data_IF_816881316724
#
_entry.id   IF_816881316724
#
_cell.length_a   1.000
_cell.length_b   1.000
_cell.length_c   1.000
_cell.angle_alpha   90.00
_cell.angle_beta   90.00
_cell.angle_gamma   90.00
#
_symmetry.space_group_name_H-M   'P 1'
#
loop_
_entity.id
_entity.type
_entity.pdbx_description
1 polymer ?
#
# COMPACT_ATOMS: atom_id res chain seq x y z
N UNK A 1 -29.37 13.19 6.81
CA UNK A 1 -29.81 11.96 7.48
C UNK A 1 -29.10 11.01 6.56
N UNK A 2 -28.23 9.95 7.29
CA UNK A 2 -27.49 8.83 6.77
C UNK A 2 -26.21 9.17 6.46
N UNK A 3 -25.26 9.04 7.34
CA UNK A 3 -23.64 9.17 7.33
C UNK A 3 -23.81 7.61 6.48
N UNK A 4 -23.02 8.15 5.60
CA UNK A 4 -22.08 6.72 4.80
C UNK A 4 -21.21 6.41 5.65
N UNK A 5 -21.23 5.19 6.38
CA UNK A 5 -20.29 4.88 7.35
C UNK A 5 -20.27 3.31 6.43
N UNK A 6 -19.39 3.05 5.22
CA UNK A 6 -18.93 2.07 4.82
C UNK A 6 -19.26 1.11 5.70
N UNK A 7 -19.69 0.13 5.82
CA UNK A 7 -20.19 -0.93 6.69
C UNK A 7 -19.05 -1.75 6.40
N UNK A 8 -17.94 -1.55 7.21
CA UNK A 8 -17.11 -2.77 7.37
C UNK A 8 -17.21 -4.27 7.52
N UNK A 9 -16.64 -4.90 6.63
CA UNK A 9 -17.02 -6.42 6.96
C UNK A 9 -16.20 -6.78 7.98
N UNK A 10 -16.79 -8.00 8.95
CA UNK A 10 -16.30 -8.26 10.27
C UNK A 10 -14.69 -9.04 9.68
N UNK A 11 -14.69 -9.67 8.53
CA UNK A 11 -13.13 -9.92 8.03
C UNK A 11 -12.24 -8.85 7.57
N UNK A 12 -12.69 -7.57 7.18
CA UNK A 12 -11.57 -6.85 6.99
C UNK A 12 -11.19 -6.34 8.21
N UNK A 13 -11.97 -5.90 9.12
CA UNK A 13 -12.43 -5.76 10.91
C UNK A 13 -11.33 -7.00 11.46
N UNK A 14 -10.74 -8.12 11.22
CA UNK A 14 -10.05 -9.17 11.73
C UNK A 14 -8.44 -9.41 10.84
N UNK A 15 -8.57 -8.44 9.87
CA UNK A 15 -7.49 -9.12 9.27
C UNK A 15 -6.27 -8.95 9.49
N UNK A 16 -4.91 -9.79 9.74
CA UNK A 16 -3.88 -9.67 10.13
C UNK A 16 -2.89 -8.73 9.29
N UNK A 17 -2.03 -8.16 9.35
CA UNK A 17 -1.09 -7.48 8.46
C UNK A 17 -0.16 -8.07 8.10
N UNK A 18 -0.62 -8.03 6.51
CA UNK A 18 -0.06 -9.01 5.06
C UNK A 18 1.01 -9.07 5.20
N UNK A 19 2.10 -9.67 4.88
CA UNK A 19 3.55 -9.50 4.23
C UNK A 19 3.14 -9.72 2.46
N UNK A 20 3.83 -8.22 1.74
CA UNK A 20 3.61 -8.57 -0.06
C UNK A 20 4.74 -8.84 -0.17
N UNK A 21 5.98 -7.73 0.02
CA UNK A 21 7.26 -8.71 0.17
C UNK A 21 8.15 -8.68 1.24
N UNK A 22 9.68 -9.18 1.21
CA UNK A 22 10.00 -9.51 2.36
C UNK A 22 10.15 -8.02 3.14
N UNK A 23 9.90 -7.08 2.62
CA UNK A 23 10.25 -5.69 3.55
C UNK A 23 8.87 -5.03 3.21
N UNK A 24 7.81 -5.18 2.45
CA UNK A 24 7.18 -4.53 2.25
C UNK A 24 5.30 -4.96 2.67
N UNK A 25 4.65 -4.49 3.67
CA UNK A 25 3.78 -5.20 4.50
C UNK A 25 2.48 -4.38 4.64
N UNK A 26 1.43 -4.84 4.26
CA UNK A 26 0.02 -3.96 3.93
C UNK A 26 -0.59 -4.44 5.53
N UNK A 27 -1.49 -3.33 5.65
CA UNK A 27 -2.37 -3.31 7.01
C UNK A 27 -3.41 -2.29 7.31
N UNK A 28 -4.08 -2.28 8.33
CA UNK A 28 -4.93 -1.58 8.89
C UNK A 28 -4.51 -0.87 10.25
N UNK A 29 -5.63 -0.05 10.53
CA UNK A 29 -5.22 1.11 11.50
C UNK A 29 -4.51 -0.01 13.11
N UNK A 30 -4.50 -0.71 13.35
CA UNK A 30 -4.84 -1.84 14.49
C UNK A 30 -2.93 -2.38 14.40
N UNK A 31 -2.97 -2.05 13.10
CA UNK A 31 -1.29 -2.83 12.73
C UNK A 31 -0.25 -1.84 13.20
N UNK A 32 -0.80 -0.52 12.87
CA UNK A 32 -0.09 0.68 13.03
C UNK A 32 0.22 1.00 14.00
N UNK A 33 -0.88 0.80 15.30
CA UNK A 33 -1.19 0.99 16.66
C UNK A 33 -0.08 -0.24 17.20
N UNK A 34 -0.06 -1.12 17.01
CA UNK A 34 0.63 -1.97 17.26
C UNK A 34 2.41 -2.25 17.28
N UNK A 35 2.97 -1.99 18.62
CA UNK A 35 4.43 -1.46 18.28
C UNK A 35 5.21 -2.63 18.47
N UNK A 36 4.72 -3.31 18.99
CA UNK A 36 5.37 -4.63 19.06
C UNK A 36 5.61 -5.88 17.58
N UNK A 37 4.42 -5.75 17.18
CA UNK A 37 4.65 -6.29 15.98
C UNK A 37 5.21 -5.27 14.92
N UNK A 38 5.41 -4.05 15.30
CA UNK A 38 6.17 -3.35 14.07
C UNK A 38 7.59 -3.71 14.37
N UNK A 39 8.32 -3.51 16.14
CA UNK A 39 9.54 -4.10 15.77
C UNK A 39 10.27 -5.63 15.62
N UNK A 40 8.69 -6.03 15.68
CA UNK A 40 8.99 -8.23 15.37
C UNK A 40 9.27 -8.07 13.78
N UNK A 41 8.97 -7.21 13.07
CA UNK A 41 8.60 -7.31 11.39
C UNK A 41 10.04 -6.08 10.95
N UNK A 42 10.76 -6.25 11.95
CA UNK A 42 11.88 -5.05 11.86
C UNK A 42 11.67 -3.81 10.95
N UNK A 43 9.88 -3.49 10.77
CA UNK A 43 9.49 -2.28 10.73
C UNK A 43 10.09 -0.60 10.88
N UNK A 44 11.03 0.28 10.09
CA UNK A 44 11.53 1.31 10.21
C UNK A 44 10.69 2.33 9.76
N UNK A 45 9.85 1.82 8.69
CA UNK A 45 8.90 2.92 7.87
C UNK A 45 7.19 2.57 7.90
N UNK A 46 6.81 3.62 8.30
CA UNK A 46 4.94 3.61 7.85
C UNK A 46 4.45 4.27 7.38
N UNK A 47 3.96 4.28 6.45
CA UNK A 47 2.97 5.04 5.25
C UNK A 47 1.67 5.11 5.83
N UNK A 48 1.00 5.80 5.91
CA UNK A 48 -0.22 6.55 6.94
C UNK A 48 -1.10 7.17 5.79
N UNK A 49 -1.95 6.14 5.23
CA UNK A 49 -2.86 7.16 3.84
C UNK A 49 -4.07 7.56 4.06
N UNK A 50 -4.17 8.39 5.52
CA UNK A 50 -5.49 8.23 5.59
C UNK A 50 -5.09 10.29 6.08
N UNK A 51 -6.36 11.00 6.23
CA UNK A 51 -6.02 12.49 6.51
C UNK A 51 -6.19 12.67 8.14
N UNK A 52 -6.77 11.68 8.90
CA UNK A 52 -7.17 11.99 10.38
C UNK A 52 -6.64 11.08 11.59
N UNK A 53 -6.45 9.37 10.69
CA UNK A 53 -5.64 8.21 11.73
C UNK A 53 -4.03 9.33 12.21
N UNK A 54 -4.09 9.32 13.49
CA UNK A 54 -2.73 9.71 14.06
C UNK A 54 -1.29 9.21 13.91
N UNK A 55 -0.61 9.40 13.58
CA UNK A 55 1.07 8.99 14.16
C UNK A 55 1.32 8.10 14.95
N UNK A 56 1.09 7.61 15.32
CA UNK A 56 1.04 6.36 16.70
C UNK A 56 2.02 6.80 17.54
N UNK A 57 3.58 6.25 16.72
CA UNK A 57 4.62 5.47 17.69
C UNK A 57 6.01 7.09 16.67
N UNK A 58 5.37 8.14 16.87
CA UNK A 58 6.68 8.89 16.54
C UNK A 58 7.86 9.00 16.87
N UNK A 59 7.93 9.18 18.58
CA UNK A 59 8.89 9.28 18.70
C UNK A 59 9.41 7.85 19.23
N UNK A 60 9.31 6.64 18.64
CA UNK A 60 9.38 5.52 18.71
C UNK A 60 10.94 5.11 17.82
N UNK A 61 11.90 6.13 17.30
CA UNK A 61 12.40 6.05 15.93
C UNK A 61 12.22 5.64 14.55
N UNK A 62 10.33 5.48 14.34
CA UNK A 62 9.66 5.16 13.19
C UNK A 62 9.84 6.45 12.22
N UNK A 63 10.19 6.35 11.28
CA UNK A 63 10.01 7.16 10.27
C UNK A 63 8.71 7.09 9.78
N UNK A 64 7.89 8.27 9.40
CA UNK A 64 6.68 8.30 9.39
C UNK A 64 6.35 8.98 7.56
N UNK A 65 5.43 9.03 6.89
CA UNK A 65 4.86 9.36 5.78
C UNK A 65 3.46 9.38 5.72
N UNK A 66 2.70 10.61 5.67
CA UNK A 66 1.17 10.51 5.13
C UNK A 66 0.83 11.11 4.36
N UNK A 67 0.25 10.18 3.70
CA UNK A 67 -0.75 10.51 2.56
C UNK A 67 -1.98 10.88 2.63
N UNK A 68 -2.45 12.37 2.90
CA UNK A 68 -3.71 12.99 3.04
C UNK A 68 -4.99 12.28 2.16
N UNK A 69 -5.58 11.44 2.23
CA UNK A 69 -6.46 10.83 1.43
C UNK A 69 -7.28 10.38 2.39
N UNK A 70 -8.53 10.78 1.47
CA UNK A 70 -9.89 9.60 1.33
C UNK A 70 -10.28 9.08 0.44
N UNK A 71 -10.86 7.77 1.29
CA UNK A 71 -11.52 6.86 0.25
C UNK A 71 -12.93 6.73 -0.22
N UNK A 72 -12.71 8.12 -1.39
CA UNK A 72 -13.92 8.03 -2.20
C UNK A 72 -13.82 8.27 -3.76
N UNK A 73 -14.75 8.39 -4.41
CA UNK A 73 -15.17 8.19 -5.91
C UNK A 73 -13.96 9.54 -6.47
N UNK A 74 -13.72 10.54 -5.76
CA UNK A 74 -13.22 11.60 -6.04
C UNK A 74 -11.90 12.17 -5.86
N UNK A 75 -11.41 11.41 -4.75
CA UNK A 75 -9.61 11.23 -4.86
C UNK A 75 -8.83 10.77 -5.51
N UNK A 76 -7.43 11.61 -5.77
CA UNK A 76 -6.38 11.17 -6.21
C UNK A 76 -5.63 10.65 -6.09
N UNK A 77 -5.03 9.41 -6.13
CA UNK A 77 -3.64 9.01 -5.27
C UNK A 77 -2.64 8.59 -6.16
N UNK A 78 -3.10 8.86 -7.92
CA UNK A 78 -1.35 8.99 -8.24
C UNK A 78 -0.70 10.32 -7.91
N UNK A 79 -1.23 10.88 -7.52
CA UNK A 79 -0.37 12.48 -6.74
C UNK A 79 0.38 12.14 -6.19
N UNK A 80 0.72 11.05 -5.32
CA UNK A 80 1.22 10.22 -4.22
C UNK A 80 2.51 9.07 -4.61
N UNK A 81 2.11 8.80 -5.81
CA UNK A 81 2.49 7.21 -6.36
C UNK A 81 4.02 7.23 -6.33
N UNK A 82 5.03 8.89 -7.08
CA UNK A 82 6.28 9.08 -7.18
C UNK A 82 7.44 8.80 -5.42
N UNK A 83 6.56 9.75 -4.41
CA UNK A 83 6.75 10.59 -3.52
C UNK A 83 7.17 9.20 -2.65
N UNK A 84 5.53 7.84 -2.61
CA UNK A 84 5.26 7.12 -1.66
C UNK A 84 6.67 6.03 -2.21
N UNK A 85 6.73 5.88 -3.49
CA UNK A 85 7.17 5.00 -3.73
C UNK A 85 9.04 4.96 -3.24
N UNK A 86 9.51 6.58 -3.58
CA UNK A 86 10.90 6.52 -3.28
C UNK A 86 11.29 6.42 -1.57
N UNK A 87 9.85 6.54 -0.83
CA UNK A 87 9.71 6.50 1.04
C UNK A 87 10.02 4.67 1.35
N UNK A 88 9.46 3.83 0.25
CA UNK A 88 9.19 2.52 0.51
C UNK A 88 10.53 2.01 -0.42
N UNK A 89 11.25 2.78 -1.11
CA UNK A 89 12.40 2.47 -1.88
C UNK A 89 13.68 2.75 -0.28
N UNK A 90 13.73 3.76 0.52
CA UNK A 90 14.29 3.99 1.35
C UNK A 90 14.20 3.45 2.18
N UNK A 91 13.52 2.83 2.74
CA UNK A 91 13.15 2.09 3.92
C UNK A 91 13.54 0.48 3.08
N UNK A 92 14.18 0.11 2.29
CA UNK A 92 14.44 -1.14 1.77
C UNK A 92 16.08 -1.16 1.71
N UNK A 93 16.53 0.58 1.09
CA UNK A 93 18.00 0.45 0.97
C UNK A 93 18.57 0.20 2.72
N UNK A 94 17.71 0.95 3.51
CA UNK A 94 18.12 0.92 5.06
C UNK A 94 17.88 -0.46 5.64
N UNK A 95 17.60 -1.31 4.74
CA UNK A 95 17.48 -3.20 5.03
C UNK A 95 16.46 -2.96 6.76
N UNK A 96 14.91 -2.12 6.24
CA UNK A 96 14.50 -2.18 7.06
C UNK A 96 13.43 -2.00 6.24
N UNK A 97 12.14 -2.98 7.13
CA UNK A 97 10.68 -3.33 6.73
C UNK A 97 10.01 -1.71 6.65
N UNK A 98 8.58 -1.69 5.64
CA UNK A 98 7.54 -0.77 5.58
C UNK A 98 6.22 -0.95 5.55
N UNK A 99 5.47 -0.68 6.57
CA UNK A 99 4.24 -1.02 6.67
C UNK A 99 3.38 0.18 5.75
N UNK A 100 2.74 -0.01 5.10
CA UNK A 100 1.80 0.72 4.23
C UNK A 100 0.33 0.39 5.01
N UNK A 101 0.01 1.23 4.99
CA UNK A 101 -1.43 0.89 5.76
C UNK A 101 -2.69 2.46 5.96
N UNK A 102 -4.32 2.06 5.71
CA UNK A 102 -4.73 3.24 5.85
C UNK A 102 -6.12 2.99 7.20
N UNK A 103 -7.23 3.28 6.89
CA UNK A 103 -8.05 2.63 7.95
C UNK A 103 -8.59 0.78 7.99
N UNK A 104 -8.61 0.32 7.16
CA UNK A 104 -9.06 -0.94 6.81
C UNK A 104 -7.66 -1.80 6.05
N UNK A 105 -7.09 -1.31 5.52
CA UNK A 105 -6.08 -1.77 4.94
C UNK A 105 -6.71 -2.44 3.39
N UNK A 106 -8.24 -1.91 2.86
CA UNK A 106 -8.69 -2.80 2.45
C UNK A 106 -8.41 -2.12 0.66
N UNK A 107 -8.73 -0.61 0.48
CA UNK A 107 -8.76 -0.01 -0.50
C UNK A 107 -7.84 1.24 -1.26
N UNK A 108 -7.35 2.09 -0.40
CA UNK A 108 -6.14 3.00 -0.15
C UNK A 108 -5.06 2.69 -0.35
N UNK A 109 -4.72 1.95 0.79
CA UNK A 109 -3.27 1.69 0.80
C UNK A 109 -3.09 -0.14 0.08
N UNK A 110 -4.28 -0.54 -0.29
CA UNK A 110 -3.66 -1.53 -1.13
C UNK A 110 -3.32 -0.92 -2.66
N UNK A 111 -4.29 -0.24 -2.89
CA UNK A 111 -3.83 1.30 -4.18
C UNK A 111 -2.23 1.25 -4.79
N UNK A 112 -2.34 2.11 -3.33
CA UNK A 112 -0.58 2.26 -3.36
C UNK A 112 0.68 0.65 -3.48
N UNK A 113 0.15 -0.17 -2.87
CA UNK A 113 0.88 -1.40 -2.98
C UNK A 113 0.92 -2.05 -4.45
N UNK A 114 -0.33 -1.91 -4.75
CA UNK A 114 -0.33 -2.18 -5.89
C UNK A 114 0.23 -1.44 -6.99
N UNK A 115 0.09 -0.27 -7.61
CA UNK A 115 1.01 0.79 -7.80
C UNK A 115 2.72 0.70 -7.82
N UNK A 116 2.97 0.26 -6.57
CA UNK A 116 4.45 -0.22 -6.05
C UNK A 116 4.92 -1.40 -7.25
N UNK A 117 4.03 -2.50 -7.03
CA UNK A 117 4.53 -3.31 -7.72
C UNK A 117 4.94 -3.61 -9.18
N UNK A 118 3.35 -2.99 -9.74
CA UNK A 118 3.32 -2.57 -10.89
C UNK A 118 4.79 -1.48 -11.74
N UNK A 119 5.15 -0.69 -10.72
CA UNK A 119 6.11 0.19 -11.14
C UNK A 119 7.64 -0.58 -10.93
N UNK A 120 7.69 -1.55 -10.15
CA UNK A 120 9.04 -1.81 -9.65
C UNK A 120 8.90 -3.17 -10.12
N UNK A 121 8.47 -3.92 -10.75
CA UNK A 121 8.18 -5.44 -11.30
C UNK A 121 7.26 -5.00 -12.72
N UNK A 122 7.48 -6.10 -13.67
CA UNK A 122 6.71 -6.02 -14.91
C UNK A 122 5.21 -6.47 -14.94
N UNK A 123 4.64 -6.87 -13.27
CA UNK A 123 3.13 -7.05 -13.14
C UNK A 123 2.28 -6.24 -14.36
N UNK A 124 1.12 -6.78 -14.79
CA UNK A 124 0.07 -5.64 -14.96
C UNK A 124 -0.86 -5.44 -13.87
N UNK A 125 -1.56 -4.24 -14.28
CA UNK A 125 -2.32 -4.15 -13.19
C UNK A 125 -3.34 -5.33 -12.04
N UNK A 126 -3.62 -5.76 -13.08
CA UNK A 126 -4.85 -7.39 -13.05
C UNK A 126 -3.60 -8.10 -12.25
N UNK A 127 -2.30 -8.18 -12.67
CA UNK A 127 -1.53 -9.54 -11.80
C UNK A 127 -0.78 -8.86 -10.36
N UNK A 128 -0.29 -7.62 -10.41
CA UNK A 128 -0.42 -7.09 -8.85
C UNK A 128 -1.54 -6.98 -8.21
N UNK A 129 -2.50 -6.75 -9.00
CA UNK A 129 -4.22 -6.86 -7.96
C UNK A 129 -4.58 -8.25 -7.48
N UNK A 130 -4.14 -9.12 -8.29
CA UNK A 130 -3.78 -10.81 -7.60
C UNK A 130 -3.26 -11.22 -6.51
N UNK A 131 -1.80 -10.59 -6.75
CA UNK A 131 -0.36 -11.01 -6.49
C UNK A 131 -0.93 -10.61 -4.79
N UNK A 132 -1.38 -9.43 -4.51
CA UNK A 132 -2.02 -8.70 -3.34
C UNK A 132 -3.12 -9.07 -2.85
N UNK A 133 -3.89 -9.47 -3.30
CA UNK A 133 -5.73 -10.41 -2.62
C UNK A 133 -5.20 -11.55 -2.28
N UNK A 134 -4.36 -12.20 -3.54
CA UNK A 134 -4.00 -13.31 -2.64
C UNK A 134 -3.02 -13.88 -1.36
N UNK A 135 -2.61 -12.71 -0.88
CA UNK A 135 -2.07 -12.29 0.53
C UNK A 135 -2.56 -11.24 1.45
N UNK A 136 -3.79 -10.76 0.82
CA UNK A 136 -4.92 -10.34 2.06
C UNK A 136 -5.88 -10.09 1.09
N UNK A 137 -6.87 -11.28 1.38
CA UNK A 137 -8.10 -11.89 0.58
C UNK A 137 -9.17 -10.16 0.63
N UNK A 138 -9.28 -9.53 1.45
CA UNK A 138 -10.24 -8.49 1.76
C UNK A 138 -9.43 -7.10 0.80
N UNK A 139 -8.50 -7.23 0.12
CA UNK A 139 -8.41 -6.00 -0.90
C UNK A 139 -9.47 -5.79 -1.82
N UNK A 140 -9.97 -4.84 -1.55
CA UNK A 140 -10.74 -4.32 -2.90
C UNK A 140 -10.61 -2.89 -2.41
N UNK A 141 -9.68 -2.21 -3.75
CA UNK A 141 -10.02 -1.09 -4.41
C UNK A 141 -11.04 -0.51 -4.64
N UNK A 142 -11.62 0.55 -4.25
CA UNK A 142 -12.71 1.70 -5.33
C UNK A 142 -12.50 1.16 -6.20
N UNK A 143 -14.01 1.67 -7.17
CA UNK A 143 -13.75 2.01 -8.78
C UNK A 143 -13.17 2.79 -9.51
N UNK A 144 -12.73 4.06 -8.30
CA UNK A 144 -12.19 5.36 -9.04
C UNK A 144 -10.61 5.01 -8.92
N UNK A 145 -9.98 4.46 -7.73
CA UNK A 145 -8.65 4.09 -7.60
C UNK A 145 -8.10 2.88 -8.61
N UNK A 146 -9.69 1.66 -8.86
CA UNK A 146 -9.11 0.59 -9.98
C UNK A 146 -8.98 1.80 -11.26
N UNK A 147 -9.72 2.72 -11.70
CA UNK A 147 -9.47 3.60 -13.04
C UNK A 147 -7.89 4.08 -12.74
N UNK A 148 -7.44 4.48 -11.70
CA UNK A 148 -6.42 5.86 -12.01
C UNK A 148 -5.45 4.57 -12.00
N UNK A 149 -5.16 3.05 -11.29
CA UNK A 149 -4.36 2.08 -11.48
C UNK A 149 -4.45 1.84 -13.05
N UNK A 150 -5.51 1.85 -13.64
CA UNK A 150 -5.28 1.20 -15.46
C UNK A 150 -4.65 2.64 -16.34
N UNK A 151 -4.98 3.37 -15.58
CA UNK A 151 -4.38 4.95 -16.51
C UNK A 151 -2.86 4.72 -15.80
N UNK A 152 -2.52 4.09 -14.75
CA UNK A 152 -1.28 4.28 -14.50
C UNK A 152 -0.12 2.69 -14.69
N UNK A 153 -0.87 1.86 -15.12
CA UNK A 153 -0.50 0.97 -16.13
C UNK A 153 -0.24 1.49 -17.52
N UNK A 154 -1.07 2.10 -17.95
CA UNK A 154 -0.90 2.78 -19.62
C UNK A 154 0.59 3.67 -19.79
N UNK A 155 0.64 4.52 -18.78
CA UNK A 155 1.43 5.63 -18.51
C UNK A 155 2.90 4.81 -18.40
N UNK A 156 3.00 3.92 -17.82
CA UNK A 156 4.44 2.63 -17.74
C UNK A 156 4.12 2.15 -19.53
N UNK A 157 3.02 1.50 -19.56
CA UNK A 157 3.65 0.68 -20.84
C UNK A 157 3.88 1.44 -22.27
N UNK A 158 3.22 2.82 -22.38
CA UNK A 158 4.21 4.31 -23.16
C UNK A 158 5.47 4.55 -22.53
N UNK A 159 5.72 4.78 -21.43
CA UNK A 159 6.75 4.79 -21.07
C UNK A 159 6.82 6.33 -20.61
N UNK A 160 6.14 7.20 -20.31
CA UNK A 160 5.24 8.34 -19.75
C UNK A 160 5.80 8.35 -18.28
N UNK A 161 5.88 7.24 -17.57
CA UNK A 161 6.17 6.53 -16.71
C UNK A 161 7.20 5.84 -16.89
N UNK A 162 8.44 5.66 -16.65
CA UNK A 162 9.65 4.89 -16.46
C UNK A 162 9.38 3.67 -15.52
N UNK A 163 9.87 2.63 -15.59
CA UNK A 163 9.56 1.32 -15.14
C UNK A 163 10.81 1.60 -14.22
N UNK A 164 11.06 0.64 -12.94
CA UNK A 164 12.02 0.80 -12.11
C UNK A 164 12.29 -0.48 -11.84
N UNK A 165 12.58 -1.29 -12.42
CA UNK A 165 12.60 -2.62 -12.66
C UNK A 165 13.57 -3.14 -11.18
N UNK A 166 13.78 -3.57 -10.29
CA UNK A 166 13.80 -4.26 -9.09
C UNK A 166 14.92 -5.69 -8.91
N UNK A 167 16.04 -5.58 -9.83
CA UNK A 167 16.28 -6.95 -9.44
C UNK A 167 16.29 -8.43 -8.80
N UNK A 168 16.34 -8.16 -7.94
CA UNK A 168 16.00 -8.81 -6.26
C UNK A 168 14.31 -8.96 -6.42
N UNK A 169 13.43 -8.32 -7.31
CA UNK A 169 12.06 -8.82 -7.15
C UNK A 169 11.62 -9.59 -8.21
N UNK A 170 12.88 -10.23 -9.13
CA UNK A 170 12.65 -11.18 -10.28
C UNK A 170 11.77 -12.13 -9.71
N UNK A 171 11.03 -12.66 -10.66
CA UNK A 171 10.26 -13.69 -9.93
C UNK A 171 9.14 -13.73 -8.96
N UNK A 172 9.12 -12.61 -8.38
CA UNK A 172 7.78 -12.33 -7.78
C UNK A 172 6.52 -12.65 -8.61
N UNK A 173 6.74 -12.14 -10.02
CA UNK A 173 5.82 -11.78 -11.13
C UNK A 173 5.37 -13.11 -11.52
N UNK A 174 5.89 -14.06 -11.63
CA UNK A 174 5.75 -15.78 -11.67
C UNK A 174 4.88 -16.22 -10.25
N UNK A 175 4.77 -15.82 -9.08
CA UNK A 175 3.70 -16.13 -8.48
C UNK A 175 2.39 -15.71 -8.51
N UNK A 176 1.73 -15.44 -9.63
CA UNK A 176 0.39 -14.91 -9.77
C UNK A 176 -0.46 -16.06 -10.42
#
# INVERSE_FOLDING_TARGET
SLSDESVMTPDAENAVVSPILPFLYLGNERDAQDLDLLRHLNIGYVVNVTTHLPLYHVNSGLRYKRLPATDNSKQNLRQYFEEVFEFIEEAYQSGRGVLVHCQAGVSRSATIVIAYLMKHTLMTMTDAYKYVRSRRPVVSPNLNFMGQLLEFERDLNSGVTPRILMPKLNGVETQV
#
